data_IF_068937993708
#
_entry.id   IF_068937993708
#
_cell.length_a   1.000
_cell.length_b   1.000
_cell.length_c   1.000
_cell.angle_alpha   90.00
_cell.angle_beta   90.00
_cell.angle_gamma   90.00
#
_symmetry.space_group_name_H-M   'P 1'
#
loop_
_entity.id
_entity.type
_entity.pdbx_description
1 polymer ?
#
# COMPACT_ATOMS: atom_id res chain seq x y z
N UNK A 1 37.43 -29.26 -35.83
CA UNK A 1 35.84 -29.91 -36.73
C UNK A 1 35.24 -30.55 -35.10
N UNK A 2 33.94 -29.72 -34.55
CA UNK A 2 33.13 -30.08 -33.86
C UNK A 2 31.42 -29.74 -34.26
N UNK A 3 30.67 -30.84 -34.61
CA UNK A 3 29.91 -30.82 -34.90
C UNK A 3 28.73 -30.17 -34.09
N UNK A 4 28.07 -29.04 -34.92
CA UNK A 4 26.83 -28.68 -34.03
C UNK A 4 25.28 -29.40 -34.68
N UNK A 5 24.92 -29.94 -33.28
CA UNK A 5 23.48 -30.54 -33.45
C UNK A 5 22.71 -30.09 -33.53
N UNK A 6 21.80 -29.86 -34.61
CA UNK A 6 20.37 -28.70 -34.42
C UNK A 6 19.46 -29.76 -34.04
N UNK A 7 18.90 -29.64 -32.90
CA UNK A 7 17.20 -30.14 -32.54
C UNK A 7 16.43 -29.46 -32.68
N UNK A 8 15.30 -29.45 -33.57
CA UNK A 8 13.95 -28.99 -34.72
C UNK A 8 12.97 -29.72 -33.33
N UNK A 9 12.48 -28.73 -32.34
CA UNK A 9 11.06 -29.06 -31.92
C UNK A 9 10.40 -28.99 -32.42
N UNK A 10 8.95 -29.92 -32.50
CA UNK A 10 7.82 -29.71 -33.81
C UNK A 10 6.72 -29.03 -32.13
N UNK A 11 6.36 -27.61 -32.95
CA UNK A 11 5.12 -26.77 -32.31
C UNK A 11 4.06 -27.46 -32.17
N UNK A 12 3.55 -28.19 -31.35
CA UNK A 12 1.93 -28.57 -31.30
C UNK A 12 1.20 -27.37 -31.16
N UNK A 13 0.13 -27.24 -32.39
CA UNK A 13 -0.53 -25.70 -32.17
C UNK A 13 -1.65 -26.78 -31.73
N UNK A 14 -2.44 -26.68 -30.82
CA UNK A 14 -3.26 -27.21 -30.00
C UNK A 14 -4.80 -26.03 -30.24
N UNK A 15 -5.42 -25.88 -31.45
CA UNK A 15 -6.81 -25.33 -31.21
C UNK A 15 -7.89 -25.54 -30.58
N UNK A 16 -8.17 -24.49 -29.84
CA UNK A 16 -8.80 -24.60 -28.71
C UNK A 16 -10.28 -24.07 -29.67
N UNK A 17 -11.43 -24.71 -30.58
CA UNK A 17 -12.31 -24.28 -31.27
C UNK A 17 -13.61 -23.79 -29.83
N UNK A 18 -14.05 -23.05 -29.34
CA UNK A 18 -15.10 -22.63 -28.22
C UNK A 18 -16.08 -22.54 -29.21
N UNK A 19 -17.30 -23.78 -29.21
CA UNK A 19 -18.71 -23.45 -29.52
C UNK A 19 -19.59 -22.68 -28.59
N UNK A 20 -19.69 -21.44 -29.08
CA UNK A 20 -21.16 -20.49 -28.71
C UNK A 20 -22.34 -21.12 -28.81
N UNK A 21 -22.95 -22.31 -28.01
CA UNK A 21 -24.18 -22.13 -28.40
C UNK A 21 -25.29 -20.79 -28.25
N UNK A 22 -25.56 -20.50 -28.97
CA UNK A 22 -26.81 -18.98 -29.06
C UNK A 22 -28.12 -19.75 -29.06
N UNK A 23 -28.41 -19.70 -27.33
CA UNK A 23 -29.94 -19.91 -27.82
C UNK A 23 -31.11 -19.27 -28.12
N UNK A 24 -31.76 -19.28 -29.20
CA UNK A 24 -32.80 -18.43 -29.52
C UNK A 24 -33.74 -18.05 -28.60
N UNK A 25 -34.40 -17.11 -28.70
CA UNK A 25 -35.27 -16.39 -27.43
C UNK A 25 -36.63 -16.39 -28.40
N UNK A 26 -37.50 -17.50 -28.33
CA UNK A 26 -38.88 -17.56 -28.47
C UNK A 26 -39.67 -15.71 -27.81
N UNK A 27 -39.98 -15.29 -28.97
CA UNK A 27 -40.50 -13.70 -28.61
C UNK A 27 -42.12 -14.26 -28.55
N UNK A 28 -42.36 -14.42 -27.05
CA UNK A 28 -44.34 -14.74 -26.75
C UNK A 28 -44.39 -13.26 -26.45
N UNK A 29 -45.77 -13.00 -27.57
CA UNK A 29 -46.29 -11.62 -27.15
C UNK A 29 -47.23 -12.33 -26.04
N UNK A 30 -47.47 -11.61 -25.08
CA UNK A 30 -48.74 -11.91 -24.16
C UNK A 30 -48.83 -10.25 -23.38
N UNK A 31 -49.69 -9.86 -23.25
CA UNK A 31 -50.29 -8.47 -22.57
C UNK A 31 -50.52 -8.52 -21.30
N UNK A 32 -49.57 -8.12 -20.14
CA UNK A 32 -50.52 -8.14 -18.97
C UNK A 32 -49.08 -7.51 -18.10
N UNK A 33 -49.53 -6.70 -17.80
CA UNK A 33 -48.53 -5.67 -16.98
C UNK A 33 -48.37 -6.07 -15.83
N UNK A 34 -47.10 -6.91 -14.84
CA UNK A 34 -46.55 -7.43 -13.91
C UNK A 34 -46.74 -5.76 -12.73
N UNK A 35 -48.06 -5.95 -12.05
CA UNK A 35 -48.16 -4.79 -10.72
C UNK A 35 -46.82 -5.48 -10.06
N UNK A 36 -45.67 -4.22 -9.85
CA UNK A 36 -44.71 -4.07 -9.48
C UNK A 36 -44.81 -3.70 -8.20
N UNK A 37 -44.82 -4.60 -7.38
CA UNK A 37 -44.84 -4.43 -5.41
C UNK A 37 -43.86 -4.10 -5.46
N UNK A 38 -43.49 -2.67 -4.55
CA UNK A 38 -42.77 -2.27 -4.51
C UNK A 38 -42.27 -2.34 -2.89
N UNK A 39 -41.43 -3.61 -2.89
CA UNK A 39 -41.04 -4.21 -1.33
C UNK A 39 -40.79 -2.65 -0.60
N UNK A 40 -41.33 -1.94 0.63
CA UNK A 40 -40.72 -1.59 1.21
C UNK A 40 -39.69 -1.98 2.05
N UNK A 41 -38.92 -1.76 1.54
CA UNK A 41 -37.53 -2.66 2.48
C UNK A 41 -37.70 -1.41 3.76
N UNK A 42 -37.75 -2.04 5.38
CA UNK A 42 -37.50 -1.65 6.43
C UNK A 42 -36.86 -0.75 6.78
N UNK A 43 -37.07 0.45 7.56
CA UNK A 43 -36.20 1.56 8.01
C UNK A 43 -34.68 0.92 8.89
N UNK A 44 -35.16 -0.52 9.46
CA UNK A 44 -34.47 -1.23 9.80
C UNK A 44 -32.79 -2.01 9.18
N UNK A 45 -33.77 -1.96 7.73
CA UNK A 45 -32.64 -2.80 6.52
C UNK A 45 -31.56 -1.59 6.41
N UNK A 46 -32.00 -0.78 6.04
CA UNK A 46 -31.30 0.70 5.74
C UNK A 46 -30.06 1.04 6.59
N UNK A 47 -31.13 1.16 7.58
CA UNK A 47 -29.78 1.66 8.83
C UNK A 47 -28.68 0.41 9.15
N UNK A 48 -28.93 -0.88 9.15
CA UNK A 48 -27.67 -1.76 9.36
C UNK A 48 -27.22 -1.86 8.08
N UNK A 49 -27.52 -1.68 6.99
CA UNK A 49 -26.30 -1.30 5.73
C UNK A 49 -25.90 -0.03 5.22
N UNK A 50 -25.99 1.08 6.19
CA UNK A 50 -26.01 2.54 6.04
C UNK A 50 -24.33 2.24 7.15
N UNK A 51 -24.53 1.92 8.18
CA UNK A 51 -23.77 1.58 9.60
C UNK A 51 -22.63 0.75 8.93
N UNK A 52 -22.96 -0.52 8.28
CA UNK A 52 -21.81 -1.33 7.71
C UNK A 52 -20.69 -1.07 6.85
N UNK A 53 -21.42 0.34 5.85
CA UNK A 53 -20.99 0.66 4.59
C UNK A 53 -19.83 1.85 5.22
N UNK A 54 -20.44 2.35 6.36
CA UNK A 54 -19.69 3.37 6.64
C UNK A 54 -18.26 2.81 7.33
N UNK A 55 -18.62 1.51 8.81
CA UNK A 55 -17.51 1.37 9.10
C UNK A 55 -16.75 0.42 8.15
N UNK A 56 -17.12 0.29 6.83
CA UNK A 56 -16.17 -0.42 6.10
C UNK A 56 -15.44 0.29 5.36
N UNK A 57 -15.84 1.85 5.45
CA UNK A 57 -15.74 2.91 4.57
C UNK A 57 -14.74 4.08 5.90
N UNK A 58 -14.60 3.25 7.00
CA UNK A 58 -13.32 3.84 8.01
C UNK A 58 -12.51 2.87 7.92
N UNK A 59 -12.77 1.97 7.73
CA UNK A 59 -11.46 0.85 7.86
C UNK A 59 -10.70 0.97 6.73
N UNK A 60 -11.53 1.16 5.28
CA UNK A 60 -10.17 1.00 4.33
C UNK A 60 -9.46 2.52 4.29
N UNK A 61 -9.97 3.68 4.93
CA UNK A 61 -9.65 4.84 5.63
C UNK A 61 -8.47 4.81 6.13
N UNK A 62 -8.64 3.79 7.13
CA UNK A 62 -7.17 3.45 7.82
C UNK A 62 -6.08 2.81 7.48
N UNK A 63 -6.04 1.81 6.21
CA UNK A 63 -5.76 1.13 5.56
C UNK A 63 -4.88 1.63 4.63
N UNK A 64 -5.30 2.73 4.37
CA UNK A 64 -4.87 3.92 2.84
C UNK A 64 -3.09 4.78 3.46
N UNK A 65 -2.39 4.86 2.68
CA UNK A 65 -1.12 5.17 1.90
C UNK A 65 -1.37 6.45 1.01
N UNK A 66 -1.48 7.87 1.98
CA UNK A 66 -1.87 9.20 1.10
C UNK A 66 -0.12 9.89 1.45
N UNK A 67 0.24 9.81 -0.24
CA UNK A 67 1.63 10.39 -0.64
C UNK A 67 1.56 11.78 0.09
N UNK A 68 2.94 11.94 0.34
CA UNK A 68 3.08 13.25 1.29
C UNK A 68 1.86 14.05 2.19
N UNK A 69 1.11 13.06 2.87
CA UNK A 69 0.24 13.24 3.61
C UNK A 69 0.04 12.18 5.13
N UNK A 70 -0.27 11.02 4.83
CA UNK A 70 -0.28 10.37 5.99
C UNK A 70 -0.05 8.75 5.86
N UNK A 71 -0.04 7.63 6.24
CA UNK A 71 0.15 6.35 6.60
C UNK A 71 -1.12 6.40 7.78
N UNK A 72 -2.14 5.37 7.48
CA UNK A 72 -3.25 5.20 8.78
C UNK A 72 -3.68 6.54 9.43
N UNK A 73 -3.40 6.94 10.59
CA UNK A 73 -4.16 7.49 11.44
C UNK A 73 -3.18 8.85 11.33
N UNK A 74 -1.77 8.56 11.61
CA UNK A 74 -0.68 9.16 11.49
C UNK A 74 -0.19 10.73 10.17
N UNK A 75 0.03 11.38 10.51
CA UNK A 75 -0.15 12.72 9.54
C UNK A 75 1.22 13.75 9.51
N UNK A 76 1.89 13.46 8.21
CA UNK A 76 2.53 14.49 8.29
C UNK A 76 2.63 16.07 8.99
N UNK A 77 3.49 16.69 9.69
CA UNK A 77 2.83 17.87 10.34
C UNK A 77 2.50 17.74 11.91
N UNK A 78 1.88 16.52 12.13
CA UNK A 78 1.27 16.17 13.03
C UNK A 78 1.92 16.10 14.74
N UNK A 79 1.50 16.73 15.53
CA UNK A 79 2.36 16.76 16.85
C UNK A 79 2.28 15.73 17.19
N UNK A 80 3.48 15.56 18.34
CA UNK A 80 4.00 14.76 19.56
C UNK A 80 2.95 13.80 20.15
N UNK A 81 2.11 14.52 21.05
CA UNK A 81 1.34 14.11 21.91
C UNK A 81 0.08 13.73 21.53
N UNK A 82 -0.41 14.54 20.39
CA UNK A 82 -1.28 13.86 19.29
C UNK A 82 -1.36 12.75 18.30
N UNK A 83 -0.06 12.36 18.16
CA UNK A 83 0.67 11.15 17.73
C UNK A 83 0.48 9.82 18.45
N UNK A 84 0.50 10.26 20.09
CA UNK A 84 0.80 8.92 21.12
C UNK A 84 -0.75 9.38 21.33
N UNK A 85 -1.33 9.41 21.40
CA UNK A 85 -2.93 9.81 21.68
C UNK A 85 -3.99 8.61 20.35
N UNK A 86 -3.29 8.83 19.55
CA UNK A 86 -3.99 8.09 18.51
C UNK A 86 -3.29 6.21 18.17
N UNK A 87 -1.80 6.36 18.75
CA UNK A 87 -0.99 5.27 18.24
C UNK A 87 -0.88 4.58 19.88
N UNK A 88 -1.36 5.40 20.76
CA UNK A 88 -0.37 4.76 21.94
C UNK A 88 1.04 4.75 22.90
N UNK A 89 1.53 4.08 23.42
CA UNK A 89 2.97 4.03 23.72
C UNK A 89 3.60 3.13 22.54
N UNK A 90 4.13 4.00 22.91
CA UNK A 90 5.52 3.24 21.17
C UNK A 90 6.40 1.87 21.84
N UNK A 91 6.66 1.06 20.97
CA UNK A 91 7.14 0.01 21.26
C UNK A 91 9.03 0.24 21.34
N UNK A 92 9.41 1.10 20.72
CA UNK A 92 10.84 1.90 20.91
C UNK A 92 10.48 3.29 20.80
N UNK A 93 11.54 3.62 20.81
CA UNK A 93 12.25 4.95 20.74
C UNK A 93 13.33 5.05 20.37
N UNK A 94 13.96 6.13 19.27
CA UNK A 94 15.49 6.21 19.44
C UNK A 94 15.76 8.13 19.07
N UNK A 95 16.57 8.20 20.00
CA UNK A 95 17.10 9.90 19.75
C UNK A 95 18.72 10.31 19.48
N UNK A 96 18.99 9.38 18.64
CA UNK A 96 20.43 9.72 18.17
C UNK A 96 21.12 10.40 17.46
N UNK A 97 19.77 10.96 16.72
CA UNK A 97 19.93 11.79 15.42
C UNK A 97 19.42 13.37 15.77
N UNK A 98 19.52 13.99 16.43
CA UNK A 98 18.79 15.24 16.63
C UNK A 98 16.92 15.24 16.47
N UNK A 99 16.54 13.85 15.59
CA UNK A 99 15.33 13.65 15.35
C UNK A 99 14.79 12.45 16.82
N UNK A 100 13.61 12.58 16.70
CA UNK A 100 13.10 11.33 17.47
C UNK A 100 12.47 10.72 16.60
N UNK A 101 13.09 9.35 17.12
CA UNK A 101 11.80 7.85 15.82
C UNK A 101 11.41 7.17 16.65
N UNK A 102 9.52 6.95 16.75
CA UNK A 102 8.94 6.43 17.69
C UNK A 102 8.49 5.18 16.67
N UNK A 103 8.62 3.65 16.87
CA UNK A 103 8.12 2.62 16.46
C UNK A 103 6.84 2.09 16.69
N UNK A 104 5.96 1.81 16.70
CA UNK A 104 5.10 1.13 16.95
C UNK A 104 4.59 0.02 16.50
N UNK A 105 4.22 -1.26 17.05
CA UNK A 105 4.15 -2.66 16.46
C UNK A 105 2.77 -2.36 15.48
N UNK A 106 2.66 -2.40 14.04
CA UNK A 106 1.47 -2.63 13.45
C UNK A 106 0.71 -3.70 13.67
N UNK A 107 1.00 -4.84 12.86
CA UNK A 107 -0.01 -5.93 13.12
C UNK A 107 1.33 -7.30 12.67
N UNK A 108 0.71 -8.17 13.15
CA UNK A 108 1.42 -9.68 13.26
C UNK A 108 0.12 -10.85 12.06
N UNK A 109 1.37 -10.88 10.66
CA UNK A 109 0.56 -11.31 10.11
C UNK A 109 1.81 -12.92 9.82
N UNK A 110 0.71 -14.16 10.05
CA UNK A 110 1.52 -15.22 10.66
C UNK A 110 2.80 -15.05 11.57
N UNK A 111 3.86 -15.52 11.78
CA UNK A 111 4.77 -14.92 12.77
C UNK A 111 5.63 -13.66 12.52
N UNK A 112 5.23 -12.98 11.28
CA UNK A 112 6.11 -11.26 11.25
C UNK A 112 5.55 -10.57 11.54
N UNK A 113 6.75 -10.17 12.35
CA UNK A 113 5.61 -8.80 13.39
C UNK A 113 6.06 -7.35 11.98
N UNK A 114 5.25 -6.75 11.86
CA UNK A 114 5.38 -5.69 11.33
C UNK A 114 5.40 -3.95 12.68
N UNK A 115 5.68 -3.14 11.68
CA UNK A 115 6.26 -2.14 12.50
C UNK A 115 5.27 -0.91 11.74
N UNK A 116 4.85 0.22 12.23
CA UNK A 116 5.02 1.51 11.99
C UNK A 116 5.67 2.43 12.72
N UNK A 117 6.62 3.59 11.96
CA UNK A 117 7.63 4.38 12.34
C UNK A 117 7.07 6.08 12.02
N UNK A 118 7.13 6.41 12.89
CA UNK A 118 7.24 8.35 12.90
C UNK A 118 8.33 8.83 12.99
N UNK A 119 9.17 9.42 12.32
CA UNK A 119 10.30 10.56 12.76
C UNK A 119 9.59 11.47 13.10
N UNK A 120 10.15 12.50 13.95
CA UNK A 120 9.92 13.69 14.54
C UNK A 120 10.94 14.87 14.02
N UNK A 121 10.92 15.77 13.51
CA UNK A 121 11.90 16.72 13.65
C UNK A 121 11.13 18.16 15.15
N UNK A 122 13.04 18.65 16.05
CA UNK A 122 12.60 19.50 16.50
C UNK A 122 11.85 20.70 15.67
N UNK A 123 10.98 21.30 16.53
CA UNK A 123 11.07 22.65 15.11
C UNK A 123 10.91 23.69 16.70
N UNK A 124 10.49 25.43 16.62
CA UNK A 124 9.86 26.18 17.35
C UNK A 124 8.57 26.18 18.32
N UNK A 125 7.76 25.72 17.28
CA UNK A 125 6.04 25.35 17.31
C UNK A 125 6.14 23.94 18.06
N UNK A 126 6.98 23.18 18.39
CA UNK A 126 7.36 21.60 19.32
C UNK A 126 7.68 20.80 18.10
N UNK A 127 7.74 19.30 18.44
CA UNK A 127 8.02 18.26 17.51
C UNK A 127 7.10 17.76 16.33
N UNK A 128 7.39 17.65 15.34
CA UNK A 128 6.16 17.29 14.57
C UNK A 128 6.58 16.44 13.27
N UNK A 129 5.47 15.84 13.32
CA UNK A 129 6.09 14.33 12.21
C UNK A 129 6.88 15.21 10.36
N UNK A 130 7.91 14.35 10.58
CA UNK A 130 8.19 14.82 9.28
C UNK A 130 8.46 13.60 8.10
N UNK A 131 8.21 12.45 8.70
CA UNK A 131 8.58 11.05 7.73
C UNK A 131 7.53 9.71 8.52
N UNK A 132 6.91 9.28 8.05
CA UNK A 132 6.23 8.10 8.51
C UNK A 132 6.22 7.02 7.77
N UNK A 133 6.79 5.56 7.91
CA UNK A 133 7.33 4.79 7.17
C UNK A 133 6.41 3.43 7.71
N UNK A 134 6.40 2.44 7.42
CA UNK A 134 5.92 1.08 7.74
C UNK A 134 6.01 0.18 6.64
N UNK A 135 6.17 -1.44 7.21
CA UNK A 135 6.91 -2.60 6.79
C UNK A 135 5.43 -3.39 6.82
N UNK A 136 4.36 -2.85 7.29
CA UNK A 136 3.43 -3.61 7.17
C UNK A 136 2.30 -3.54 5.63
N UNK A 137 2.15 -5.08 5.08
CA UNK A 137 1.79 -5.46 3.36
C UNK A 137 0.23 -4.74 3.79
N UNK A 138 -0.70 -4.75 4.84
CA UNK A 138 -1.86 -4.15 4.99
C UNK A 138 -1.88 -2.71 4.61
N UNK A 139 -1.53 -1.83 4.66
CA UNK A 139 -1.05 -0.24 4.53
C UNK A 139 -0.70 -0.11 2.71
N UNK A 140 -1.32 0.33 1.80
CA UNK A 140 -1.45 0.49 0.06
C UNK A 140 -2.05 1.81 -0.01
N UNK A 141 -1.34 2.55 -1.22
CA UNK A 141 -2.06 3.45 -1.81
C UNK A 141 -2.93 3.16 -2.64
N UNK A 142 -3.91 4.44 -2.82
CA UNK A 142 -5.02 4.26 -3.91
C UNK A 142 -4.93 3.26 -4.83
N UNK A 143 -3.41 3.20 -5.34
CA UNK A 143 -3.19 2.56 -6.78
C UNK A 143 -3.08 1.53 -6.46
N UNK A 144 -2.84 0.75 -5.09
CA UNK A 144 -2.48 -0.52 -4.46
C UNK A 144 -1.16 -0.74 -4.42
N UNK A 145 -0.56 0.13 -4.33
CA UNK A 145 1.03 -0.08 -3.87
C UNK A 145 1.22 0.29 -2.45
N UNK A 146 1.94 -0.70 -2.20
CA UNK A 146 2.49 -0.96 -0.68
C UNK A 146 3.81 -2.17 -0.46
N UNK A 147 4.64 -2.48 0.68
CA UNK A 147 4.93 -3.49 0.90
C UNK A 147 4.44 -4.43 0.21
N UNK A 148 5.48 -5.69 -0.62
CA UNK A 148 5.03 -6.62 -1.57
C UNK A 148 4.94 -6.38 -3.13
N UNK A 149 4.90 -5.16 -2.92
CA UNK A 149 4.66 -4.43 -4.68
C UNK A 149 6.05 -4.81 -5.00
N UNK A 150 6.16 -5.26 -6.66
CA UNK A 150 7.56 -5.44 -7.05
C UNK A 150 7.65 -3.71 -7.86
N UNK A 151 9.05 -3.79 -8.05
CA UNK A 151 9.66 -2.49 -8.29
C UNK A 151 9.25 -1.99 -9.87
N UNK A 152 8.82 -2.76 -10.72
CA UNK A 152 8.37 -3.20 -12.47
C UNK A 152 6.86 -2.15 -11.66
N UNK A 153 5.89 -2.72 -11.02
CA UNK A 153 4.76 -2.30 -10.92
C UNK A 153 4.79 -0.99 -9.79
N UNK A 154 5.45 -0.31 -8.73
CA UNK A 154 5.65 0.92 -8.44
C UNK A 154 5.97 1.82 -9.33
N UNK A 155 7.28 1.68 -10.35
CA UNK A 155 7.18 2.52 -11.61
C UNK A 155 6.06 3.07 -12.28
N UNK A 156 5.48 1.79 -12.94
CA UNK A 156 4.30 2.09 -13.44
C UNK A 156 3.30 3.22 -12.99
N UNK A 157 3.08 3.17 -11.32
CA UNK A 157 2.18 4.22 -11.07
C UNK A 157 2.99 5.03 -10.22
N UNK A 158 3.87 5.11 -10.17
CA UNK A 158 5.23 6.13 -9.89
C UNK A 158 5.96 6.50 -11.03
N UNK A 159 5.74 7.04 -12.48
CA UNK A 159 6.96 7.09 -13.39
C UNK A 159 7.99 7.99 -13.39
N UNK A 160 7.79 8.91 -12.37
CA UNK A 160 8.89 9.85 -11.88
C UNK A 160 9.69 9.66 -10.92
N UNK A 161 9.54 8.59 -10.11
CA UNK A 161 10.38 7.90 -9.00
C UNK A 161 11.60 7.75 -9.39
N UNK A 162 12.44 8.37 -8.69
CA UNK A 162 14.17 7.81 -8.94
C UNK A 162 14.96 7.24 -7.77
N UNK A 163 16.06 6.29 -8.40
CA UNK A 163 16.99 5.85 -7.33
C UNK A 163 17.39 6.63 -6.53
N UNK A 164 17.60 6.80 -5.36
CA UNK A 164 18.42 7.36 -4.70
C UNK A 164 19.94 7.21 -4.78
N UNK A 165 21.28 7.69 -4.67
CA UNK A 165 22.25 7.51 -4.89
C UNK A 165 23.14 6.52 -4.43
N UNK A 166 22.16 6.34 -2.75
CA UNK A 166 23.07 5.58 -1.64
C UNK A 166 22.11 4.35 -1.67
N UNK A 167 22.42 3.14 -1.91
CA UNK A 167 21.81 2.12 -1.43
C UNK A 167 22.49 1.67 0.08
N UNK A 168 21.84 0.09 0.86
CA UNK A 168 22.65 0.42 2.16
C UNK A 168 22.09 -0.94 2.47
N UNK A 169 22.73 -1.96 3.39
CA UNK A 169 22.32 -3.05 4.13
C UNK A 169 21.65 -2.98 5.18
N UNK A 170 20.86 -3.40 5.34
CA UNK A 170 20.01 -3.96 6.62
C UNK A 170 20.20 -4.77 7.30
N UNK A 171 19.96 -4.56 8.56
CA UNK A 171 20.66 -5.91 9.83
C UNK A 171 20.92 -7.13 9.55
N UNK A 172 20.20 -7.80 8.41
CA UNK A 172 20.53 -9.20 8.17
C UNK A 172 21.80 -8.99 6.60
N UNK A 173 22.71 -8.31 6.75
CA UNK A 173 23.34 -7.43 5.75
C UNK A 173 23.03 -7.86 4.02
N UNK A 174 21.71 -7.90 4.08
CA UNK A 174 20.95 -7.65 2.47
C UNK A 174 20.82 -6.46 2.15
N UNK A 175 21.43 -6.23 0.58
CA UNK A 175 20.85 -4.84 -0.18
C UNK A 175 19.83 -3.99 -0.06
N UNK A 176 19.71 -2.89 -0.08
CA UNK A 176 18.31 -2.27 0.30
C UNK A 176 18.07 -1.14 -0.85
N UNK A 177 17.62 -1.12 -1.78
CA UNK A 177 17.80 0.37 -2.55
C UNK A 177 16.58 0.85 -2.34
N UNK A 178 16.80 2.44 -2.66
CA UNK A 178 15.07 3.48 -2.06
C UNK A 178 15.06 3.97 -3.32
N UNK A 179 13.92 3.92 -3.54
CA UNK A 179 13.00 5.18 -4.42
C UNK A 179 12.44 5.39 -4.15
N UNK A 180 12.64 7.26 -4.27
CA UNK A 180 11.84 8.21 -4.08
C UNK A 180 10.94 8.86 -5.19
N UNK A 181 9.79 9.08 -4.86
CA UNK A 181 9.03 10.90 -5.45
C UNK A 181 9.17 11.49 -4.25
N UNK A 182 9.70 12.76 -4.69
CA UNK A 182 10.21 13.92 -3.44
C UNK A 182 9.12 14.44 -4.05
N UNK A 183 8.36 14.85 -5.01
CA UNK A 183 7.66 16.20 -5.42
C UNK A 183 6.10 15.48 -4.70
N UNK A 184 5.78 13.96 -4.86
CA UNK A 184 4.56 13.62 -3.69
C UNK A 184 4.76 13.28 -2.80
N UNK A 185 6.29 13.25 -2.40
CA UNK A 185 6.32 12.95 -0.38
C UNK A 185 5.98 11.67 -0.06
N UNK A 186 6.75 10.48 -1.19
CA UNK A 186 6.67 9.07 -0.87
C UNK A 186 7.89 8.30 -1.49
N UNK A 187 8.34 7.20 -0.82
CA UNK A 187 9.74 6.73 -0.79
C UNK A 187 9.43 5.13 -0.43
N UNK A 188 9.48 4.47 -1.56
CA UNK A 188 9.73 2.94 -1.60
C UNK A 188 11.21 2.25 -1.26
N UNK A 189 11.28 1.49 -0.41
CA UNK A 189 12.63 0.47 -0.14
C UNK A 189 12.34 -0.74 -0.87
N UNK A 190 13.32 -1.34 -1.83
CA UNK A 190 13.14 -2.45 -1.98
C UNK A 190 14.23 -3.47 -2.12
N UNK A 191 14.04 -4.96 -1.39
CA UNK A 191 15.30 -5.38 -1.71
C UNK A 191 16.05 -6.10 -2.95
N UNK A 192 17.01 -7.53 -2.68
CA UNK A 192 17.37 -7.67 -4.19
C UNK A 192 17.10 -7.80 -5.10
N UNK A 193 15.45 -8.73 -4.33
CA UNK A 193 14.39 -9.26 -5.39
C UNK A 193 13.81 -8.18 -6.13
N UNK A 194 13.86 -6.80 -5.60
CA UNK A 194 12.88 -6.09 -6.33
C UNK A 194 11.88 -5.49 -5.66
N UNK A 195 11.62 -6.88 -4.34
CA UNK A 195 10.03 -6.26 -3.84
C UNK A 195 10.76 -5.28 -3.17
N UNK A 196 9.32 -4.48 -2.99
CA UNK A 196 8.85 -3.61 -1.32
C UNK A 196 9.28 -4.11 -0.03
N UNK A 197 10.06 -3.69 0.89
CA UNK A 197 10.06 -3.94 2.02
C UNK A 197 9.52 -2.96 3.21
N UNK A 198 9.75 -1.77 2.81
CA UNK A 198 9.46 -0.38 3.51
C UNK A 198 8.39 0.82 2.38
N UNK A 199 8.04 1.53 2.98
CA UNK A 199 6.97 2.38 2.22
C UNK A 199 7.39 3.87 3.38
N UNK A 200 7.79 4.59 3.03
CA UNK A 200 7.85 5.83 3.82
C UNK A 200 6.77 7.19 3.10
N UNK A 201 5.91 7.75 4.08
CA UNK A 201 5.68 9.13 3.35
C UNK A 201 6.11 10.21 4.07
N UNK A 202 6.81 11.33 3.62
CA UNK A 202 7.51 12.68 3.77
C UNK A 202 6.84 13.22 3.54
N UNK A 203 7.62 14.68 4.09
CA UNK A 203 6.88 16.30 3.57
C UNK A 203 7.16 16.19 1.95
N UNK A 204 6.19 16.79 1.16
CA UNK A 204 6.62 17.15 0.03
C UNK A 204 7.81 18.10 -0.29
N UNK A 205 8.05 17.61 -0.94
CA UNK A 205 10.02 18.77 -1.85
C UNK A 205 10.81 18.10 -1.12
N UNK A 206 10.48 17.66 -0.14
CA UNK A 206 11.91 17.20 0.76
C UNK A 206 12.60 15.41 0.13
N UNK A 207 13.48 15.44 0.97
CA UNK A 207 13.92 13.87 0.64
C UNK A 207 13.57 12.78 1.40
N UNK A 208 13.60 11.37 1.17
CA UNK A 208 13.52 10.20 2.24
C UNK A 208 14.12 10.60 3.27
N UNK A 209 14.30 10.22 4.73
CA UNK A 209 15.56 10.05 5.72
C UNK A 209 15.45 8.34 5.88
N UNK A 210 16.59 7.96 5.74
CA UNK A 210 17.10 6.96 5.89
C UNK A 210 16.53 6.52 7.18
N UNK A 211 15.57 5.31 7.69
CA UNK A 211 15.51 4.44 9.04
C UNK A 211 16.14 3.20 8.81
N UNK A 212 17.07 3.46 10.03
CA UNK A 212 17.54 1.73 10.07
C UNK A 212 16.76 0.86 11.22
N UNK A 213 16.30 0.49 10.34
CA UNK A 213 15.32 -0.73 11.43
C UNK A 213 15.69 -1.92 11.84
#
# INVERSE_FOLDING_TARGET
MKFFTFFVLPVCILLFSCSQNVKEQTIIKSDSIPKITVIALSAADSAKKADSTAKLVASLANDTIFAGDKIAQLMINQGFDEALQIMGDPAAADTSKNNLLLQWKANKIDTVQYFTTAMFSNRKDGKKIKQISTTSPSFKTQTQVGCGSTLAYIKVQYPTIKKATETYLNKAGKSISVYDEIKEGIAFETNEEGKCVLVSVHVKGQKNIKISL
#
